data_IF_359698164706
#
_entry.id   IF_359698164706
#
_cell.length_a   1.000
_cell.length_b   1.000
_cell.length_c   1.000
_cell.angle_alpha   90.00
_cell.angle_beta   90.00
_cell.angle_gamma   90.00
#
_symmetry.space_group_name_H-M   'P 1'
#
loop_
_entity.id
_entity.type
_entity.pdbx_description
1 polymer ?
#
# COMPACT_ATOMS: atom_id res chain seq x y z
N UNK A 1 2.55 14.40 4.25
CA UNK A 1 1.79 15.53 3.61
C UNK A 1 0.29 15.69 4.45
N UNK A 2 0.05 16.90 4.81
CA UNK A 2 -1.63 16.91 5.33
C UNK A 2 -1.97 18.27 5.29
N UNK A 3 -3.44 18.31 4.93
CA UNK A 3 -4.84 19.20 4.28
C UNK A 3 -5.79 19.21 5.24
N UNK A 4 -5.97 20.64 5.23
CA UNK A 4 -7.13 20.84 6.19
C UNK A 4 -8.69 20.70 5.68
N UNK A 5 -8.60 20.15 4.12
CA UNK A 5 -10.07 20.08 3.58
C UNK A 5 -9.81 19.03 2.43
N UNK A 6 -8.84 18.74 2.20
CA UNK A 6 -9.11 17.69 0.47
C UNK A 6 -7.39 17.59 0.48
N UNK A 7 -6.93 16.28 -0.21
CA UNK A 7 -5.85 16.22 -1.13
C UNK A 7 -6.39 15.15 -2.25
N UNK A 8 -5.88 15.97 -3.24
CA UNK A 8 -5.64 15.44 -5.17
C UNK A 8 -4.43 15.14 -5.82
N UNK A 9 -4.59 13.74 -5.50
CA UNK A 9 -2.95 13.96 -6.61
C UNK A 9 -3.58 13.28 -7.85
N UNK A 10 -3.24 13.64 -8.78
CA UNK A 10 -3.16 13.47 -10.31
C UNK A 10 -2.18 12.68 -11.46
N UNK A 11 -0.91 12.54 -10.48
CA UNK A 11 0.17 11.54 -11.03
C UNK A 11 1.65 12.28 -10.16
N UNK A 12 2.00 11.76 -10.58
CA UNK A 12 3.81 12.07 -10.23
C UNK A 12 4.35 10.99 -9.18
N UNK A 13 5.78 10.71 -8.74
CA UNK A 13 6.42 10.13 -8.15
C UNK A 13 6.56 10.96 -6.82
N UNK A 14 5.62 10.03 -5.68
CA UNK A 14 5.28 10.76 -4.41
C UNK A 14 5.76 9.87 -3.57
N UNK A 15 6.85 10.38 -2.66
CA UNK A 15 7.33 10.04 -0.96
C UNK A 15 7.01 10.68 -0.44
N UNK A 16 6.27 9.81 0.73
CA UNK A 16 5.75 10.78 2.03
C UNK A 16 6.39 10.00 3.22
N UNK A 17 6.90 10.25 4.08
CA UNK A 17 7.54 9.30 5.34
C UNK A 17 7.06 10.41 6.74
N UNK A 18 6.29 10.01 7.67
CA UNK A 18 6.18 10.51 8.69
C UNK A 18 6.87 9.13 9.69
N UNK A 19 8.02 10.14 10.77
CA UNK A 19 8.11 9.93 11.67
C UNK A 19 7.00 9.34 13.44
N UNK A 20 6.17 10.24 13.28
CA UNK A 20 4.96 10.38 14.01
C UNK A 20 3.77 10.24 14.27
N UNK A 21 3.44 10.28 12.82
CA UNK A 21 2.35 10.60 12.41
C UNK A 21 1.55 9.99 10.96
N UNK A 22 0.59 10.33 10.45
CA UNK A 22 -0.05 9.85 9.02
C UNK A 22 0.91 9.99 7.87
N UNK A 23 1.26 9.27 7.49
CA UNK A 23 2.11 9.38 5.65
C UNK A 23 1.22 10.16 5.11
N UNK A 24 0.14 10.21 4.58
CA UNK A 24 -0.78 11.12 3.70
C UNK A 24 -1.98 11.80 4.43
N UNK A 25 -2.29 13.12 5.14
CA UNK A 25 -3.32 12.97 6.24
C UNK A 25 -4.81 14.17 5.27
N UNK A 26 -5.56 13.98 5.19
CA UNK A 26 -6.61 14.60 4.67
C UNK A 26 -7.11 14.97 5.89
N UNK A 27 -7.84 15.87 6.16
CA UNK A 27 -8.69 16.33 7.22
C UNK A 27 -10.09 16.31 6.12
N UNK A 28 -10.40 15.58 5.39
CA UNK A 28 -11.60 15.18 4.10
C UNK A 28 -11.71 14.74 3.31
N UNK A 29 -11.77 14.96 2.06
CA UNK A 29 -11.66 14.02 0.51
C UNK A 29 -9.99 13.78 0.27
N UNK A 30 -10.07 12.48 0.37
CA UNK A 30 -9.07 12.28 -0.76
C UNK A 30 -8.84 11.59 -1.76
N UNK A 31 -8.28 12.03 -3.24
CA UNK A 31 -8.47 11.10 -4.28
C UNK A 31 -7.03 11.20 -4.72
N UNK A 32 -6.96 9.86 -5.33
CA UNK A 32 -5.70 9.70 -6.43
C UNK A 32 -6.62 8.91 -7.84
N UNK A 33 -6.25 9.72 -8.51
CA UNK A 33 -6.26 9.63 -9.65
C UNK A 33 -4.80 9.07 -10.94
N UNK A 34 -3.70 9.38 -10.40
CA UNK A 34 -2.59 8.74 -11.27
C UNK A 34 -1.29 8.90 -10.41
N UNK A 35 -0.30 8.85 -10.56
CA UNK A 35 1.61 8.34 -9.80
C UNK A 35 1.47 7.30 -9.15
N UNK A 36 2.85 7.15 -8.84
CA UNK A 36 3.53 6.49 -7.98
C UNK A 36 3.26 6.37 -6.54
N UNK A 37 2.70 6.64 -5.47
CA UNK A 37 2.98 6.57 -4.47
C UNK A 37 3.15 6.05 -3.00
N UNK A 38 3.89 6.58 -2.52
CA UNK A 38 4.54 5.46 -1.17
C UNK A 38 4.50 6.72 -0.12
N UNK A 39 3.10 6.43 1.15
CA UNK A 39 2.73 6.67 1.94
C UNK A 39 3.50 6.12 3.00
N UNK A 40 4.15 6.39 4.15
CA UNK A 40 4.74 5.71 4.92
C UNK A 40 4.04 6.87 6.55
N UNK A 41 3.13 5.84 7.37
CA UNK A 41 2.86 6.65 8.75
C UNK A 41 3.88 5.86 9.35
N UNK A 42 3.08 6.31 10.93
CA UNK A 42 4.09 5.59 12.44
C UNK A 42 3.06 4.27 12.65
N UNK A 43 3.46 4.46 13.99
CA UNK A 43 3.03 3.12 14.73
C UNK A 43 1.00 3.48 14.75
N UNK A 44 0.32 1.80 14.90
CA UNK A 44 -1.47 2.71 15.27
C UNK A 44 -1.26 3.64 16.66
N UNK A 45 -1.81 4.70 15.96
CA UNK A 45 -3.42 4.70 15.77
C UNK A 45 -3.20 5.37 14.48
N UNK A 46 -1.77 5.72 13.85
CA UNK A 46 -1.69 6.32 12.97
C UNK A 46 -1.34 5.64 11.44
N UNK A 47 -2.47 6.35 10.31
CA UNK A 47 -2.32 5.36 9.43
C UNK A 47 -1.44 5.73 8.06
N UNK A 48 -1.15 5.10 7.11
CA UNK A 48 -0.52 5.48 6.14
C UNK A 48 -1.17 6.20 5.10
N UNK A 49 -2.64 6.02 4.86
CA UNK A 49 -3.67 7.23 4.14
C UNK A 49 -4.81 7.44 5.15
N UNK A 50 -4.52 8.59 5.38
CA UNK A 50 -6.13 9.35 6.58
C UNK A 50 -7.30 9.99 5.56
N UNK A 51 -7.99 10.10 5.72
CA UNK A 51 -8.85 10.79 5.19
C UNK A 51 -10.02 10.98 6.63
N UNK A 52 -9.82 11.18 7.79
CA UNK A 52 -11.31 11.37 8.68
C UNK A 52 -12.51 10.48 8.33
N UNK A 53 -12.37 9.03 7.81
CA UNK A 53 -13.67 8.84 7.34
C UNK A 53 -14.42 9.23 6.32
N UNK A 54 -13.92 10.15 5.59
CA UNK A 54 -14.47 10.66 4.47
C UNK A 54 -14.28 10.04 3.13
N UNK A 55 -14.47 10.58 1.79
CA UNK A 55 -14.56 10.05 0.61
C UNK A 55 -12.68 9.98 0.23
N UNK A 56 -12.61 8.30 0.11
CA UNK A 56 -11.28 7.84 -0.14
C UNK A 56 -11.26 7.32 -1.67
N UNK A 57 -11.25 8.35 -2.44
CA UNK A 57 -11.07 7.65 -4.06
C UNK A 57 -10.22 7.20 -4.82
N UNK A 58 -9.60 6.41 -5.12
CA UNK A 58 -8.42 5.71 -6.32
C UNK A 58 -9.06 5.12 -7.54
N UNK A 59 -8.61 5.52 -8.35
CA UNK A 59 -9.15 5.67 -9.63
C UNK A 59 -7.71 5.11 -10.73
N UNK A 60 -6.58 5.39 -10.36
CA UNK A 60 -5.64 4.49 -11.29
C UNK A 60 -3.95 4.83 -10.31
N UNK A 61 -3.17 4.70 -10.60
CA UNK A 61 -1.98 3.70 -10.80
C UNK A 61 -1.17 3.33 -9.77
N UNK A 62 0.04 3.07 -9.46
CA UNK A 62 0.53 2.63 -7.97
C UNK A 62 0.55 3.33 -7.10
N UNK A 63 0.00 2.58 -5.98
CA UNK A 63 -0.49 2.99 -4.48
C UNK A 63 0.03 2.28 -3.58
N UNK A 64 0.62 2.52 -2.11
CA UNK A 64 0.81 1.96 -1.27
C UNK A 64 1.39 2.81 0.17
N UNK A 65 0.48 2.33 0.63
CA UNK A 65 0.42 2.77 2.10
C UNK A 65 1.06 1.85 3.33
N UNK A 66 1.41 2.10 3.96
CA UNK A 66 1.96 1.40 5.25
C UNK A 66 2.74 2.30 6.83
N UNK A 67 1.54 1.78 7.59
CA UNK A 67 1.88 1.88 8.91
C UNK A 67 0.93 1.19 10.02
N UNK A 68 0.34 1.69 11.29
CA UNK A 68 -0.57 1.23 12.12
C UNK A 68 -1.90 1.07 11.51
N UNK A 69 -2.23 1.33 10.45
CA UNK A 69 -3.73 1.39 10.21
C UNK A 69 -3.90 2.25 8.59
N UNK A 70 -4.85 2.79 8.24
CA UNK A 70 -5.41 3.35 6.85
C UNK A 70 -6.86 3.35 6.55
N UNK A 71 -7.49 4.28 6.25
CA UNK A 71 -8.45 4.90 5.51
C UNK A 71 -8.84 3.34 4.69
N UNK A 72 -10.34 3.49 4.78
CA UNK A 72 -10.82 2.69 3.71
C UNK A 72 -11.38 3.42 2.51
N UNK A 73 -10.56 2.60 1.42
CA UNK A 73 -11.04 3.35 -0.01
C UNK A 73 -13.17 3.25 -0.20
N UNK A 74 -13.45 4.33 -0.92
CA UNK A 74 -14.71 4.37 -1.20
C UNK A 74 -15.37 3.64 -2.39
N UNK A 75 -15.61 1.78 -1.76
CA UNK A 75 -16.05 1.27 -3.36
C UNK A 75 -17.14 1.93 -4.14
N UNK A 76 -17.72 2.99 -3.73
CA UNK A 76 -18.92 2.91 -4.80
C UNK A 76 -18.10 4.00 -5.91
N UNK A 77 -17.30 4.71 -5.11
CA UNK A 77 -16.20 5.60 -6.16
C UNK A 77 -14.88 5.51 -6.90
N UNK A 78 -14.43 4.58 -6.28
CA UNK A 78 -13.19 3.64 -6.61
C UNK A 78 -13.30 2.76 -8.11
N UNK A 79 -12.00 2.55 -9.15
CA UNK A 79 -12.32 2.05 -10.50
C UNK A 79 -11.26 0.99 -10.20
N UNK A 80 -10.00 0.83 -9.23
CA UNK A 80 -8.86 0.37 -9.35
C UNK A 80 -9.29 -0.51 -7.87
N UNK A 81 -8.55 -1.33 -8.00
CA UNK A 81 -8.67 -2.65 -7.00
C UNK A 81 -7.31 -2.40 -5.81
N UNK A 82 -8.10 -2.61 -4.71
CA UNK A 82 -7.06 -2.28 -3.48
C UNK A 82 -7.26 -3.72 -2.95
N UNK A 83 -5.83 -4.17 -1.74
CA UNK A 83 -5.71 -4.73 -1.57
C UNK A 83 -5.63 -4.35 -0.17
N UNK A 84 -6.11 -4.61 1.46
CA UNK A 84 -5.62 -3.92 2.67
C UNK A 84 -4.90 -5.37 3.41
N UNK A 85 -3.67 -5.42 3.82
CA UNK A 85 -3.18 -6.54 4.35
C UNK A 85 -2.55 -5.77 5.94
N UNK A 86 -3.43 -6.36 7.26
CA UNK A 86 -2.92 -6.39 8.37
C UNK A 86 -2.08 -7.40 8.89
N UNK A 87 -1.38 -7.10 9.69
CA UNK A 87 -0.27 -8.31 10.47
C UNK A 87 0.91 -7.28 11.45
N UNK A 88 2.10 -8.11 11.34
CA UNK A 88 3.69 -6.97 12.14
C UNK A 88 4.55 -7.38 11.33
N UNK A 89 5.25 -6.73 11.09
CA UNK A 89 6.60 -6.62 10.19
C UNK A 89 7.69 -6.08 10.46
N UNK A 90 8.66 -6.71 10.52
CA UNK A 90 9.82 -6.21 11.23
C UNK A 90 10.71 -5.40 9.78
N UNK A 91 11.28 -4.28 10.26
CA UNK A 91 12.40 -3.04 9.81
C UNK A 91 12.93 -4.23 8.37
N UNK A 92 13.63 -3.87 7.25
CA UNK A 92 14.21 -4.67 6.15
C UNK A 92 13.67 -6.10 5.52
N UNK A 93 12.51 -6.50 6.36
CA UNK A 93 11.78 -7.62 6.16
C UNK A 93 10.79 -6.98 4.75
N UNK A 94 11.57 -7.82 3.22
CA UNK A 94 10.59 -8.24 2.11
C UNK A 94 9.06 -8.85 2.13
N UNK A 95 7.74 -7.92 2.18
CA UNK A 95 6.90 -8.35 1.76
C UNK A 95 6.62 -8.01 0.23
N UNK A 96 5.91 -9.33 -0.23
CA UNK A 96 5.78 -9.68 -1.83
C UNK A 96 3.84 -10.11 -1.78
N UNK A 97 3.54 -9.36 -2.50
CA UNK A 97 1.97 -9.52 -3.13
C UNK A 97 2.46 -10.32 -4.79
N UNK A 98 1.80 -11.49 -5.03
CA UNK A 98 2.03 -12.79 -5.40
C UNK A 98 0.32 -13.12 -6.28
N UNK A 99 0.69 -12.92 -7.85
CA UNK A 99 -0.27 -13.98 -8.22
C UNK A 99 -0.22 -14.63 -9.54
N UNK A 100 -0.41 -14.99 -10.65
CA UNK A 100 0.29 -15.15 -11.81
C UNK A 100 2.02 -14.98 -11.87
N UNK A 101 1.90 -13.67 -12.07
CA UNK A 101 2.96 -13.00 -11.87
C UNK A 101 3.32 -11.93 -10.83
N UNK A 102 4.38 -11.48 -10.08
CA UNK A 102 5.05 -10.48 -9.28
C UNK A 102 3.71 -9.54 -9.56
N UNK A 103 2.98 -9.07 -8.38
CA UNK A 103 2.32 -7.81 -8.53
C UNK A 103 3.70 -6.53 -7.99
N UNK A 104 4.08 -6.97 -7.13
CA UNK A 104 5.00 -5.81 -6.06
C UNK A 104 5.60 -6.33 -4.92
N UNK A 105 6.71 -6.11 -4.56
CA UNK A 105 7.65 -6.50 -3.68
C UNK A 105 7.71 -5.08 -2.56
N UNK A 106 7.74 -5.00 -1.36
CA UNK A 106 8.30 -3.82 -0.42
C UNK A 106 8.88 -4.14 0.97
N UNK A 107 10.28 -3.39 0.70
CA UNK A 107 11.00 -3.70 1.86
C UNK A 107 10.08 -2.78 3.21
N UNK A 108 10.01 -3.51 4.26
CA UNK A 108 9.38 -2.96 5.44
C UNK A 108 10.41 -1.67 5.88
N UNK A 109 10.09 -0.41 5.74
CA UNK A 109 10.87 0.73 6.12
C UNK A 109 11.29 1.11 8.05
N UNK A 110 10.61 0.15 8.54
CA UNK A 110 10.57 0.44 10.02
C UNK A 110 9.21 -0.91 10.65
N UNK A 111 9.87 -1.34 11.71
CA UNK A 111 9.08 -2.35 12.53
C UNK A 111 7.79 -1.57 13.20
N UNK A 112 6.53 -2.68 12.78
CA UNK A 112 5.30 -2.58 13.36
C UNK A 112 5.02 -3.36 13.94
N UNK A 113 4.59 -3.60 15.43
CA UNK A 113 4.12 -4.17 15.91
C UNK A 113 2.17 -4.43 15.63
N UNK A 114 1.98 -3.59 14.84
CA UNK A 114 0.35 -3.94 14.18
C UNK A 114 1.16 -2.90 12.99
N UNK A 115 0.66 -3.91 11.80
CA UNK A 115 0.99 -3.29 10.86
C UNK A 115 0.41 -3.41 10.12
N UNK A 116 -0.43 -2.09 9.25
CA UNK A 116 -1.74 -2.28 7.75
C UNK A 116 -0.99 -1.55 6.55
N UNK A 117 -0.72 -2.53 5.60
CA UNK A 117 -0.83 -2.13 4.57
C UNK A 117 -2.20 -2.24 3.46
N UNK A 118 -1.55 -0.93 2.52
CA UNK A 118 -2.72 -0.61 1.87
C UNK A 118 -1.92 -1.07 0.18
N UNK A 119 -2.61 -1.59 -0.63
CA UNK A 119 -1.73 -1.56 -2.03
C UNK A 119 -2.81 -1.49 -3.03
N UNK A 120 -2.53 -0.59 -4.16
CA UNK A 120 -3.96 -0.44 -5.45
C UNK A 120 -2.53 -0.28 -6.41
N UNK A 121 -2.80 -1.30 -7.25
CA UNK A 121 -2.61 -1.21 -8.92
C UNK A 121 -3.40 -1.99 -9.56
N UNK A 122 -3.06 -1.19 -11.39
CA UNK A 122 -4.49 -1.87 -12.23
C UNK A 122 -3.30 -3.52 -12.22
N UNK A 123 -2.39 -3.79 -11.99
CA UNK A 123 -2.22 -5.21 -12.06
C UNK A 123 -2.71 -6.17 -11.51
N UNK A 124 -3.99 -5.68 -10.46
CA UNK A 124 -5.28 -6.19 -9.34
C UNK A 124 -6.28 -6.62 -10.29
N UNK A 125 -6.61 -7.89 -10.29
CA UNK A 125 -7.61 -7.81 -11.42
C UNK A 125 -8.76 -9.20 -10.19
N UNK A 126 -9.73 -9.15 -10.84
CA UNK A 126 -11.05 -9.22 -10.02
C UNK A 126 -11.13 -10.99 -10.35
N UNK A 127 -11.38 -11.88 -9.34
CA UNK A 127 -11.47 -13.27 -9.29
C UNK A 127 -10.34 -13.86 -9.24
N UNK A 128 -9.04 -13.00 -8.91
CA UNK A 128 -7.26 -13.77 -9.15
C UNK A 128 -7.06 -13.97 -7.25
N UNK A 129 -7.27 -15.03 -7.49
CA UNK A 129 -6.33 -15.31 -5.93
C UNK A 129 -4.99 -14.40 -5.90
N UNK A 130 -4.40 -13.87 -4.88
CA UNK A 130 -3.20 -13.31 -4.63
C UNK A 130 -2.02 -13.85 -3.05
N UNK A 131 -1.34 -14.71 -3.39
CA UNK A 131 -0.55 -14.82 -1.56
C UNK A 131 0.44 -13.83 -1.42
N UNK A 132 0.53 -13.49 0.02
CA UNK A 132 1.52 -12.79 0.32
C UNK A 132 2.57 -13.22 0.93
N UNK A 133 3.78 -13.09 0.29
CA UNK A 133 5.15 -13.36 1.09
C UNK A 133 5.87 -12.44 1.98
N UNK A 134 6.14 -12.86 2.67
CA UNK A 134 7.10 -12.22 3.99
C UNK A 134 8.85 -13.16 3.57
N UNK A 135 9.98 -12.04 3.52
CA UNK A 135 11.08 -12.58 3.62
C UNK A 135 11.63 -13.11 2.09
N UNK A 136 12.14 -13.94 1.32
CA UNK A 136 13.10 -14.26 0.36
C UNK A 136 13.80 -12.66 -0.75
N UNK A 137 13.59 -12.31 -1.77
CA UNK A 137 14.65 -11.69 -2.75
C UNK A 137 13.13 -11.45 -3.92
N UNK A 138 13.98 -9.93 -4.44
CA UNK A 138 13.27 -9.52 -5.87
C UNK A 138 14.44 -9.33 -6.83
N UNK A 139 14.28 -9.65 -7.58
CA UNK A 139 15.59 -8.90 -8.98
C UNK A 139 14.89 -8.26 -10.41
N UNK A 140 15.61 -7.48 -10.56
CA UNK A 140 14.68 -6.36 -11.68
C UNK A 140 13.52 -5.89 -11.17
N UNK A 141 12.20 -5.33 -12.34
CA UNK A 141 11.34 -4.49 -11.74
C UNK A 141 11.85 -3.31 -11.68
N UNK A 142 10.74 -2.38 -11.51
CA UNK A 142 11.05 -1.17 -11.27
C UNK A 142 10.95 -0.54 -9.30
N UNK A 143 11.51 -0.03 -9.13
CA UNK A 143 11.92 0.39 -7.43
C UNK A 143 11.56 1.58 -7.51
N UNK A 144 11.27 2.48 -6.54
CA UNK A 144 10.64 3.15 -5.62
C UNK A 144 10.26 3.43 -4.61
N UNK A 145 11.65 3.89 -3.62
CA UNK A 145 11.61 4.19 -2.04
C UNK A 145 11.08 2.71 -1.54
N UNK A 146 11.87 1.43 -2.09
CA UNK A 146 11.89 0.02 -1.38
C UNK A 146 10.11 -0.53 -2.07
N UNK A 147 9.24 0.20 -2.47
CA UNK A 147 8.69 -0.61 -3.68
C UNK A 147 8.82 -1.29 -5.30
N UNK A 148 8.98 -2.42 -5.11
CA UNK A 148 9.37 -3.00 -6.57
C UNK A 148 7.99 -3.50 -6.93
N UNK A 149 7.70 -2.90 -8.44
CA UNK A 149 6.77 -3.19 -9.47
C UNK A 149 7.46 -4.18 -10.18
N UNK A 150 6.38 -5.30 -10.52
CA UNK A 150 7.39 -6.15 -11.90
C UNK A 150 8.71 -6.95 -10.97
N UNK A 151 9.35 -7.39 -11.85
CA UNK A 151 10.30 -8.62 -11.65
C UNK A 151 10.09 -9.92 -11.22
N UNK A 152 11.28 -10.64 -10.63
CA UNK A 152 11.13 -11.87 -10.45
C UNK A 152 11.60 -11.96 -8.98
N UNK A 153 10.42 -12.23 -8.34
CA UNK A 153 10.53 -13.00 -6.53
C UNK A 153 11.44 -14.54 -6.23
N UNK A 154 11.53 -14.49 -5.23
CA UNK A 154 12.24 -15.88 -5.43
C UNK A 154 11.91 -15.93 -3.59
N UNK A 155 10.91 -17.13 -3.28
CA UNK A 155 10.42 -17.10 -2.03
C UNK A 155 11.40 -17.27 -0.61
N UNK A 156 11.35 -16.54 0.11
CA UNK A 156 12.13 -16.89 1.58
C UNK A 156 11.23 -18.39 2.44
N UNK A 157 12.07 -18.01 3.51
CA UNK A 157 11.19 -19.72 3.99
C UNK A 157 10.31 -19.19 4.62
N UNK A 158 9.60 -18.16 4.99
CA UNK A 158 7.93 -18.25 5.57
C UNK A 158 7.14 -17.41 4.62
N UNK A 159 6.45 -18.62 4.16
CA UNK A 159 5.13 -18.30 3.32
C UNK A 159 3.87 -18.16 4.51
N UNK A 160 3.15 -16.89 4.01
CA UNK A 160 1.88 -17.10 4.88
C UNK A 160 1.04 -16.78 3.64
N UNK A 161 0.11 -17.88 3.88
CA UNK A 161 -1.41 -18.00 2.71
C UNK A 161 -1.95 -16.84 3.23
N UNK A 162 -2.50 -15.91 2.77
CA UNK A 162 -3.50 -14.68 3.45
C UNK A 162 -4.73 -14.61 1.81
N UNK A 163 -5.91 -14.70 2.63
CA UNK A 163 -6.97 -14.28 1.65
C UNK A 163 -6.79 -12.93 1.75
N UNK A 164 -6.82 -12.11 0.33
CA UNK A 164 -6.95 -10.70 0.16
C UNK A 164 -8.24 -10.62 -0.17
N UNK A 165 -8.76 -9.44 0.40
CA UNK A 165 -10.16 -9.11 0.44
C UNK A 165 -9.64 -7.58 -0.22
N UNK A 166 -10.23 -7.60 -1.49
CA UNK A 166 -10.43 -6.41 -2.84
C UNK A 166 -11.87 -5.32 -2.49
N UNK A 167 -11.20 -4.46 -1.93
CA UNK A 167 -11.99 -2.81 -1.88
C UNK A 167 -12.16 -2.46 -3.36
N UNK A 168 -13.06 -2.42 -3.46
CA UNK A 168 -13.33 -1.78 -5.24
C UNK A 168 -13.26 -2.77 -6.77
#
# INVERSE_FOLDING_TARGET
>A
MNASKSIVINGGNIYCYSSGNDGVDSNGTLTITGGTIVSIGTTSPEEGFDCDQNTFKITGETILGISGGTSTPTSSVCTQRTVIYGGSGSKGTLLSIQGSDQVMSYTIPRAYSQMTLLFSSSKLASGTTYTIYTGGSVTGGTEFYGLTVGGIYTTGSDEKLLLVYFFC
#
